data_IF_502745976713
#
_entry.id   IF_502745976713
#
_cell.length_a   1.000
_cell.length_b   1.000
_cell.length_c   1.000
_cell.angle_alpha   90.00
_cell.angle_beta   90.00
_cell.angle_gamma   90.00
#
_symmetry.space_group_name_H-M   'P 1'
#
loop_
_entity.id
_entity.type
_entity.pdbx_description
1 polymer ?
#
# COMPACT_ATOMS: atom_id res chain seq x y z
N UNK A 1 -8.03 21.18 16.49
CA UNK A 1 -8.19 21.12 15.04
C UNK A 1 -9.40 19.92 14.66
N UNK A 2 -9.02 18.56 15.93
CA UNK A 2 -9.80 17.43 15.34
C UNK A 2 -11.68 17.77 15.85
N UNK A 3 -11.51 18.36 17.24
CA UNK A 3 -12.90 18.49 17.75
C UNK A 3 -13.70 19.58 16.74
N UNK A 4 -13.05 20.53 16.09
CA UNK A 4 -13.67 21.23 15.07
C UNK A 4 -14.41 20.40 13.65
N UNK A 5 -13.53 19.49 13.23
CA UNK A 5 -13.39 18.81 11.84
C UNK A 5 -14.85 17.85 12.74
N UNK A 6 -14.41 16.83 13.88
CA UNK A 6 -15.86 16.33 14.35
C UNK A 6 -17.10 17.02 13.94
N UNK A 7 -17.15 17.80 14.78
CA UNK A 7 -18.52 18.84 14.90
C UNK A 7 -19.14 19.01 13.37
N UNK A 8 -18.45 19.49 12.56
CA UNK A 8 -18.83 19.30 10.90
C UNK A 8 -19.06 18.48 10.45
N UNK A 9 -18.46 17.17 10.67
CA UNK A 9 -19.03 16.17 10.18
C UNK A 9 -20.37 15.26 10.69
N UNK A 10 -20.28 15.57 11.99
CA UNK A 10 -21.41 15.49 12.58
C UNK A 10 -22.74 16.26 12.82
N UNK A 11 -22.84 17.65 12.39
CA UNK A 11 -23.64 18.30 11.57
C UNK A 11 -23.75 18.35 10.15
N UNK A 12 -23.03 17.36 9.46
CA UNK A 12 -23.57 17.30 7.92
C UNK A 12 -24.22 15.93 7.89
N UNK A 13 -23.84 15.05 8.75
CA UNK A 13 -24.71 13.61 8.98
C UNK A 13 -26.01 13.81 9.78
N UNK A 14 -26.43 15.01 9.72
CA UNK A 14 -27.36 15.27 10.81
C UNK A 14 -27.72 14.99 12.14
N UNK A 15 -26.57 14.77 12.46
CA UNK A 15 -26.75 13.50 13.88
C UNK A 15 -26.94 14.48 15.17
N UNK A 16 -26.38 15.96 15.19
CA UNK A 16 -26.58 17.13 16.01
C UNK A 16 -27.86 17.79 16.06
N UNK A 17 -29.05 17.47 15.01
CA UNK A 17 -29.81 18.22 14.98
C UNK A 17 -31.03 17.44 14.75
N UNK A 18 -30.92 16.03 15.35
CA UNK A 18 -31.70 14.95 16.33
C UNK A 18 -32.11 15.32 17.34
N UNK A 19 -33.59 15.75 17.71
CA UNK A 19 -33.66 15.56 19.22
C UNK A 19 -33.85 14.44 19.19
N UNK A 20 -33.79 13.87 20.57
CA UNK A 20 -33.92 12.53 21.27
C UNK A 20 -35.29 12.04 21.60
N UNK A 21 -36.06 13.17 21.61
CA UNK A 21 -37.21 12.88 22.27
C UNK A 21 -38.19 12.90 21.16
N UNK A 22 -38.33 13.04 19.56
CA UNK A 22 -38.97 13.49 18.99
C UNK A 22 -39.09 12.14 17.59
N UNK A 23 -38.17 11.83 17.81
CA UNK A 23 -38.41 10.25 16.79
C UNK A 23 -37.31 9.47 16.76
N UNK A 24 -37.70 8.84 17.85
CA UNK A 24 -36.50 7.47 18.53
C UNK A 24 -36.27 6.50 16.83
N UNK A 25 -37.22 6.30 15.84
CA UNK A 25 -36.68 5.90 14.80
C UNK A 25 -35.67 6.60 14.19
N UNK A 26 -35.96 7.78 14.01
CA UNK A 26 -34.39 8.23 12.93
C UNK A 26 -33.23 7.94 13.70
N UNK A 27 -33.31 8.08 15.51
CA UNK A 27 -32.30 7.48 15.81
C UNK A 27 -31.70 6.55 15.64
N UNK A 28 -32.53 5.52 15.32
CA UNK A 28 -32.20 4.10 15.26
C UNK A 28 -31.68 4.02 13.69
N UNK A 29 -32.36 4.43 12.62
CA UNK A 29 -31.94 5.13 11.18
C UNK A 29 -30.22 5.25 11.11
N UNK A 30 -30.20 6.46 11.65
CA UNK A 30 -29.39 7.38 11.72
C UNK A 30 -28.19 6.05 12.29
N UNK A 31 -28.24 5.51 13.40
CA UNK A 31 -26.97 4.45 14.10
C UNK A 31 -26.79 3.52 12.86
N UNK A 32 -28.16 2.83 12.38
CA UNK A 32 -27.96 1.99 11.50
C UNK A 32 -27.75 2.08 9.93
N UNK A 33 -27.42 3.62 9.74
CA UNK A 33 -27.03 3.80 8.17
C UNK A 33 -25.50 4.29 8.48
N UNK A 34 -24.97 4.10 9.79
CA UNK A 34 -23.86 4.70 10.33
C UNK A 34 -22.90 3.00 10.11
N UNK A 35 -23.84 2.09 11.09
CA UNK A 35 -23.08 0.95 11.25
C UNK A 35 -23.38 -0.03 9.57
N UNK A 36 -23.85 0.52 8.60
CA UNK A 36 -23.95 -0.13 7.13
C UNK A 36 -22.52 0.47 6.61
N UNK A 37 -22.88 1.77 6.62
CA UNK A 37 -21.48 2.63 6.05
C UNK A 37 -20.17 2.24 6.87
N UNK A 38 -19.37 2.37 7.95
CA UNK A 38 -19.02 1.87 8.63
C UNK A 38 -18.02 0.36 7.84
N UNK A 39 -19.28 -0.99 7.99
CA UNK A 39 -18.58 -2.15 7.29
C UNK A 39 -18.58 -1.83 5.97
N UNK A 40 -19.27 -1.18 5.32
CA UNK A 40 -18.88 -0.99 3.97
C UNK A 40 -17.72 -1.06 3.49
N UNK A 41 -16.99 0.33 4.24
CA UNK A 41 -15.74 0.90 4.39
C UNK A 41 -14.49 0.22 4.76
N UNK A 42 -14.92 -0.80 5.69
CA UNK A 42 -13.93 -2.40 6.46
C UNK A 42 -13.85 -3.14 5.45
N UNK A 43 -15.36 -3.67 4.42
CA UNK A 43 -15.06 -4.62 3.24
C UNK A 43 -13.97 -3.66 2.34
N UNK A 44 -13.99 -2.63 1.97
CA UNK A 44 -13.79 -1.99 0.70
C UNK A 44 -12.12 -2.41 1.02
N UNK A 45 -11.95 -1.68 2.17
CA UNK A 45 -10.52 -1.95 2.69
C UNK A 45 -9.75 -3.07 2.85
N UNK A 46 -10.24 -4.53 3.43
CA UNK A 46 -10.00 -5.35 3.05
C UNK A 46 -9.68 -5.71 1.67
N UNK A 47 -10.91 -5.98 0.66
CA UNK A 47 -10.85 -6.12 -0.55
C UNK A 47 -9.91 -5.33 -1.12
N UNK A 48 -9.06 -4.06 -1.17
CA UNK A 48 -8.05 -3.30 -1.72
C UNK A 48 -7.03 -4.06 -1.17
N UNK A 49 -6.62 -4.32 -0.05
CA UNK A 49 -5.50 -5.33 0.72
C UNK A 49 -5.34 -6.72 0.40
N UNK A 50 -6.76 -7.79 0.27
CA UNK A 50 -6.07 -8.85 -0.73
C UNK A 50 -5.59 -8.69 -1.96
N UNK A 51 -6.47 -7.48 -2.53
CA UNK A 51 -5.70 -7.42 -4.04
C UNK A 51 -4.23 -7.02 -4.17
N UNK A 52 -3.71 -6.93 -2.97
CA UNK A 52 -2.19 -6.53 -2.62
C UNK A 52 -0.97 -7.46 -3.39
N UNK A 53 -0.98 -7.28 -4.68
CA UNK A 53 0.56 -7.97 -5.01
C UNK A 53 0.33 -9.55 -4.80
N UNK A 54 -0.20 -9.95 -6.27
CA UNK A 54 -0.11 -11.44 -6.23
C UNK A 54 1.48 -11.75 -6.28
N UNK A 55 1.86 -12.65 -5.37
CA UNK A 55 3.11 -12.86 -4.85
C UNK A 55 3.67 -13.10 -6.40
N UNK A 56 4.55 -12.09 -6.93
CA UNK A 56 5.28 -12.62 -8.02
C UNK A 56 5.95 -13.50 -7.77
N UNK A 57 5.91 -14.61 -9.25
CA UNK A 57 6.27 -16.18 -8.99
C UNK A 57 7.20 -16.05 -9.15
N UNK A 58 8.11 -16.27 -7.59
CA UNK A 58 9.60 -16.10 -7.35
C UNK A 58 9.44 -17.71 -7.73
N UNK A 59 10.06 -17.71 -8.96
CA UNK A 59 10.84 -18.55 -9.68
C UNK A 59 11.34 -19.60 -8.34
N UNK A 60 11.10 -20.94 -8.20
CA UNK A 60 12.00 -21.37 -6.85
C UNK A 60 13.29 -21.45 -7.70
N UNK A 61 13.97 -20.87 -7.58
CA UNK A 61 15.74 -20.68 -8.05
C UNK A 61 15.95 -21.58 -6.33
N UNK A 62 15.84 -22.99 -6.50
CA UNK A 62 16.91 -23.75 -5.51
C UNK A 62 18.29 -23.27 -5.66
N UNK A 63 18.68 -22.32 -4.64
CA UNK A 63 20.32 -22.18 -4.96
C UNK A 63 20.46 -23.49 -4.14
N UNK A 64 20.88 -24.61 -4.73
CA UNK A 64 21.22 -25.74 -4.38
C UNK A 64 22.41 -26.23 -4.62
N UNK A 65 23.18 -25.69 -5.12
CA UNK A 65 24.87 -25.24 -5.60
C UNK A 65 24.52 -23.88 -5.85
N UNK A 66 25.71 -23.20 -5.06
CA UNK A 66 26.38 -22.11 -5.41
C UNK A 66 26.90 -21.39 -7.03
N UNK A 67 26.06 -20.61 -6.95
CA UNK A 67 26.16 -20.48 -8.92
C UNK A 67 27.54 -19.76 -8.68
N UNK A 68 28.57 -20.57 -9.61
CA UNK A 68 30.10 -20.53 -9.89
C UNK A 68 30.07 -18.97 -10.56
N UNK A 69 30.18 -17.99 -10.27
CA UNK A 69 30.52 -16.84 -10.65
C UNK A 69 31.19 -16.65 -11.95
N UNK A 70 30.34 -16.59 -12.75
CA UNK A 70 31.29 -16.09 -14.44
C UNK A 70 32.56 -15.71 -14.48
N UNK A 71 33.58 -16.55 -15.13
CA UNK A 71 35.14 -15.56 -15.20
C UNK A 71 35.07 -14.23 -15.54
N UNK A 72 35.39 -13.30 -15.45
CA UNK A 72 34.98 -12.07 -15.45
C UNK A 72 36.15 -11.75 -16.98
N UNK A 73 37.08 -12.45 -16.89
CA UNK A 73 38.06 -12.40 -18.34
C UNK A 73 37.24 -13.75 -19.53
N UNK A 74 36.08 -14.28 -19.50
CA UNK A 74 35.37 -15.06 -20.41
C UNK A 74 35.64 -14.63 -21.57
N UNK A 75 35.55 -15.11 -22.69
CA UNK A 75 35.25 -14.73 -24.19
C UNK A 75 34.21 -13.86 -24.14
N UNK A 76 33.73 -12.94 -24.88
CA UNK A 76 32.34 -12.18 -25.45
C UNK A 76 32.25 -11.29 -23.78
N UNK A 77 32.86 -11.02 -22.74
CA UNK A 77 32.43 -10.11 -22.19
C UNK A 77 33.05 -9.19 -22.25
N UNK A 78 32.55 -8.08 -22.86
CA UNK A 78 32.88 -6.45 -22.54
C UNK A 78 34.06 -5.71 -21.42
N UNK A 79 35.02 -6.13 -21.98
CA UNK A 79 36.36 -5.29 -21.44
C UNK A 79 35.77 -3.74 -21.30
N UNK A 80 35.61 -3.02 -20.16
CA UNK A 80 35.50 -2.10 -20.01
C UNK A 80 37.17 -0.98 -20.34
N UNK A 81 37.33 -0.74 -21.51
CA UNK A 81 38.61 -0.30 -21.21
C UNK A 81 38.76 1.09 -20.79
N UNK A 82 39.05 1.16 -19.36
CA UNK A 82 39.56 2.40 -18.59
C UNK A 82 40.07 2.67 -19.35
N UNK A 83 40.37 4.20 -18.62
CA UNK A 83 41.55 5.51 -19.15
C UNK A 83 42.48 4.62 -19.11
N UNK A 84 43.35 5.24 -20.51
CA UNK A 84 44.39 4.10 -20.83
C UNK A 84 45.92 4.86 -19.64
N UNK A 85 46.38 4.19 -18.77
CA UNK A 85 47.45 4.47 -18.05
C UNK A 85 48.57 4.52 -19.03
N UNK A 86 49.11 5.96 -19.48
CA UNK A 86 50.21 6.23 -20.00
C UNK A 86 51.75 6.40 -19.23
N UNK A 87 52.08 5.18 -19.71
CA UNK A 87 53.54 4.88 -18.96
C UNK A 87 54.39 6.36 -19.81
N UNK A 88 54.68 7.48 -18.59
CA UNK A 88 55.85 7.95 -19.09
C UNK A 88 57.09 7.27 -19.32
N UNK A 89 57.41 7.48 -20.16
CA UNK A 89 59.09 7.30 -20.84
C UNK A 89 60.08 8.21 -20.35
N UNK A 90 60.57 8.19 -19.60
CA UNK A 90 62.03 8.99 -19.76
C UNK A 90 62.79 8.31 -18.27
#
# INVERSE_FOLDING_TARGET
MIHGFLHVVLEVLGLLAVDPFTSGSAFTIALLTLAVLTLALIATVLHAASRGSTPHPTRRIELTAPLAQSDPDAPGHIRRRGPGQVSAAA
#
